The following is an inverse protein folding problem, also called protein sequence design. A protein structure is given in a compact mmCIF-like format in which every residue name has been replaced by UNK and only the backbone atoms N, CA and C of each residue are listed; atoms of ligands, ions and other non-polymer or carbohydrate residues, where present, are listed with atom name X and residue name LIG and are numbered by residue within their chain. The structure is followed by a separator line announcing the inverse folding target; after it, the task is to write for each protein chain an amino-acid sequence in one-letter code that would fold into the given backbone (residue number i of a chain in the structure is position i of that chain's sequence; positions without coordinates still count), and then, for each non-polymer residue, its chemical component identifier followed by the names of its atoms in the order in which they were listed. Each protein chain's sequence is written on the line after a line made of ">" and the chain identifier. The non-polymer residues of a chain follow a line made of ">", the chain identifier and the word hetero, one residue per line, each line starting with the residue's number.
data_IF_568971348185
#
_entry.id   IF_568971348185
#
_cell.length_a   1.000
_cell.length_b   1.000
_cell.length_c   1.000
_cell.angle_alpha   90.00
_cell.angle_beta   90.00
_cell.angle_gamma   90.00
#
_symmetry.space_group_name_H-M   'P 1'
#
loop_
_entity.id
_entity.type
_entity.pdbx_description
1 polymer ?
#
# COMPACT_ATOMS: atom_id res chain seq x y z
N UNK A 1 -1.47 16.31 22.10
CA UNK A 1 -2.23 16.04 22.31
C UNK A 1 -2.68 14.33 22.42
N UNK A 2 -2.29 14.11 22.99
CA UNK A 2 -2.83 12.16 22.67
C UNK A 2 -3.76 11.41 22.91
N UNK A 3 -4.32 10.79 21.99
CA UNK A 3 -5.84 10.32 21.59
C UNK A 3 -5.57 9.07 22.85
N UNK A 4 -6.51 8.76 23.30
CA UNK A 4 -7.33 7.55 23.74
C UNK A 4 -7.13 6.63 22.57
N UNK A 5 -6.55 5.54 22.52
CA UNK A 5 -6.63 4.51 21.57
C UNK A 5 -7.83 3.59 21.80
N UNK A 6 -8.40 3.56 22.80
CA UNK A 6 -9.64 3.18 22.56
C UNK A 6 -10.55 3.86 22.08
N UNK A 7 -10.50 5.06 21.86
CA UNK A 7 -11.85 6.12 21.21
C UNK A 7 -11.38 6.05 19.63
N UNK A 8 -12.47 5.29 19.83
CA UNK A 8 -12.07 4.82 17.63
C UNK A 8 -13.27 5.73 17.26
N UNK A 9 -14.03 6.62 17.70
CA UNK A 9 -14.62 7.80 17.17
C UNK A 9 -14.03 8.87 16.93
N UNK A 10 -13.12 8.92 17.82
CA UNK A 10 -11.75 10.41 17.48
C UNK A 10 -11.01 10.05 16.51
N UNK A 11 -10.31 8.72 16.72
CA UNK A 11 -10.08 8.14 15.32
C UNK A 11 -10.59 8.33 13.62
N UNK A 12 -11.93 7.90 14.20
CA UNK A 12 -12.30 8.50 12.58
C UNK A 12 -12.63 9.48 12.39
N UNK A 13 -12.95 10.39 13.37
CA UNK A 13 -12.94 11.88 12.90
C UNK A 13 -11.69 12.89 12.65
N UNK A 14 -10.89 12.36 13.45
CA UNK A 14 -9.55 12.70 12.58
C UNK A 14 -8.80 12.16 11.41
N UNK A 15 -9.30 10.65 10.99
CA UNK A 15 -9.09 10.27 9.68
C UNK A 15 -9.49 11.15 8.94
N UNK A 16 -10.71 11.56 9.27
CA UNK A 16 -11.71 12.32 7.83
C UNK A 16 -11.56 13.83 8.18
N UNK A 17 -10.41 14.25 9.06
CA UNK A 17 -10.03 15.60 8.80
C UNK A 17 -8.82 15.82 8.20
N UNK A 18 -7.91 14.67 8.15
CA UNK A 18 -7.07 14.68 7.61
C UNK A 18 -6.70 14.22 6.14
N UNK A 19 -8.00 13.21 6.23
CA UNK A 19 -8.97 12.95 4.84
C UNK A 19 -9.25 14.57 3.74
N UNK A 20 -9.92 15.44 4.82
CA UNK A 20 -9.70 16.49 3.15
C UNK A 20 -9.22 17.01 3.21
N UNK A 21 -8.06 17.24 4.09
CA UNK A 21 -6.64 18.20 3.58
C UNK A 21 -5.53 17.23 2.80
N UNK A 22 -6.26 16.38 2.37
CA UNK A 22 -5.28 14.97 1.85
C UNK A 22 -4.22 14.80 2.01
N UNK A 23 -3.92 15.00 3.71
CA UNK A 23 -2.65 14.45 4.38
C UNK A 23 -2.37 13.18 4.82
N UNK A 24 -2.04 12.70 3.85
CA UNK A 24 -1.50 10.96 3.53
C UNK A 24 -0.73 10.34 5.03
N UNK A 25 0.43 11.14 4.97
CA UNK A 25 0.95 11.19 6.85
C UNK A 25 0.76 10.52 7.56
N UNK A 26 -0.44 12.39 8.11
CA UNK A 26 -1.05 12.31 9.09
C UNK A 26 -2.10 11.05 9.23
N UNK A 27 -2.98 10.54 8.14
CA UNK A 27 -4.04 9.65 8.60
C UNK A 27 -3.17 7.78 8.68
N UNK A 28 -1.82 7.87 8.05
CA UNK A 28 -0.98 6.87 8.37
C UNK A 28 -0.51 6.69 9.88
N UNK A 29 0.08 7.76 10.55
CA UNK A 29 0.61 7.63 11.78
C UNK A 29 -0.59 7.57 12.67
N UNK A 30 -2.17 8.18 12.19
CA UNK A 30 -2.62 7.62 13.37
C UNK A 30 -3.78 6.46 13.07
N UNK A 31 -3.04 5.61 12.07
CA UNK A 31 -3.61 4.44 11.85
C UNK A 31 -2.89 3.44 13.01
N UNK A 32 -1.60 3.89 13.05
CA UNK A 32 -0.63 3.51 13.57
C UNK A 32 -1.04 2.72 15.06
N UNK A 33 -1.50 4.33 15.64
CA UNK A 33 -1.50 4.48 16.92
C UNK A 33 -3.53 3.45 17.15
N UNK A 34 -4.25 3.31 16.36
CA UNK A 34 -5.64 2.95 17.02
C UNK A 34 -5.23 1.69 16.86
N UNK A 35 -6.08 1.19 18.59
CA UNK A 35 -5.91 -0.14 18.75
C UNK A 35 -7.78 -0.83 18.17
N UNK A 36 -8.37 -0.11 17.51
CA UNK A 36 -10.00 -0.84 17.25
C UNK A 36 -10.18 -0.55 16.15
N UNK A 37 -9.57 -1.51 15.16
CA UNK A 37 -9.41 -1.26 13.96
C UNK A 37 -10.48 -1.66 13.10
N UNK A 38 -11.55 -2.36 13.70
CA UNK A 38 -12.40 -2.89 13.67
C UNK A 38 -13.95 -1.62 13.43
N UNK A 39 -13.72 -1.35 14.68
CA UNK A 39 -14.69 0.15 14.50
C UNK A 39 -14.64 1.18 13.71
N UNK A 40 -13.34 1.32 13.38
CA UNK A 40 -12.78 2.22 11.92
C UNK A 40 -13.50 2.02 10.75
N UNK A 41 -13.06 0.38 10.50
CA UNK A 41 -13.55 -0.37 8.87
C UNK A 41 -15.17 -0.23 9.23
N UNK A 42 -15.71 -0.31 10.15
CA UNK A 42 -17.17 -0.22 10.13
C UNK A 42 -17.65 1.02 9.65
N UNK A 43 -17.17 1.99 10.67
CA UNK A 43 -17.47 3.43 10.15
C UNK A 43 -17.14 3.33 8.20
N UNK A 44 -15.81 3.30 8.17
CA UNK A 44 -15.49 3.27 7.01
C UNK A 44 -16.31 3.12 5.65
N UNK A 45 -16.99 1.76 5.86
CA UNK A 45 -17.58 0.63 5.29
C UNK A 45 -19.05 1.61 5.21
N UNK A 46 -19.56 2.47 5.88
CA UNK A 46 -20.57 3.08 5.91
C UNK A 46 -20.58 4.53 5.11
N UNK A 47 -19.58 4.61 4.45
CA UNK A 47 -19.42 5.62 3.07
C UNK A 47 -19.55 5.64 2.03
N UNK A 48 -20.81 6.40 1.93
CA UNK A 48 -21.09 5.68 0.53
C UNK A 48 -19.83 6.13 -1.18
N UNK A 49 -19.55 5.60 -2.03
CA UNK A 49 -19.05 5.84 -2.89
C UNK A 49 -17.38 5.63 -3.38
N UNK A 50 -16.79 5.18 -1.99
CA UNK A 50 -15.85 4.55 -1.39
C UNK A 50 -14.89 4.62 -2.40
N UNK A 51 -15.48 4.16 -3.49
CA UNK A 51 -14.46 3.36 -4.97
C UNK A 51 -14.17 5.03 -5.81
N UNK A 52 -14.88 6.04 -5.64
CA UNK A 52 -14.08 6.84 -5.84
C UNK A 52 -13.34 7.83 -5.06
N UNK A 53 -12.57 7.27 -4.09
CA UNK A 53 -11.57 7.88 -2.89
C UNK A 53 -10.35 7.26 -2.63
N UNK A 54 -9.54 6.98 -3.34
CA UNK A 54 -8.32 6.11 -3.59
C UNK A 54 -7.60 6.54 -2.03
N UNK A 55 -8.25 7.34 -1.31
CA UNK A 55 -7.19 7.48 0.13
C UNK A 55 -8.18 6.75 1.06
N UNK A 56 -9.62 6.94 0.87
CA UNK A 56 -9.98 5.88 1.87
C UNK A 56 -10.08 4.78 1.00
N UNK A 57 -10.20 4.21 0.57
CA UNK A 57 -9.76 2.47 -0.35
C UNK A 57 -8.43 2.34 0.28
N UNK A 58 -7.07 3.25 0.53
CA UNK A 58 -5.71 2.58 0.38
C UNK A 58 -5.86 2.33 2.28
N UNK A 59 -6.72 2.98 2.86
CA UNK A 59 -7.01 2.79 4.19
C UNK A 59 -7.42 1.39 4.58
N UNK A 60 -8.54 1.60 3.91
CA UNK A 60 -9.17 0.44 3.99
C UNK A 60 -8.47 -0.96 3.62
N UNK A 61 -7.62 -0.90 2.45
CA UNK A 61 -6.48 -2.44 2.65
C UNK A 61 -5.69 -2.34 3.52
N UNK A 62 -5.36 -1.19 3.99
CA UNK A 62 -4.21 -1.12 5.11
C UNK A 62 -4.98 -1.81 6.51
N UNK A 63 -6.60 -1.39 6.38
CA UNK A 63 -7.19 -2.21 7.74
C UNK A 63 -7.51 -3.75 7.82
N UNK A 64 -8.06 -3.80 6.19
CA UNK A 64 -7.92 -5.30 6.15
C UNK A 64 -6.47 -6.77 5.98
N UNK A 65 -5.43 -5.84 5.46
CA UNK A 65 -4.07 -6.41 5.65
C UNK A 65 -3.92 -6.79 7.26
N UNK A 66 -4.05 -5.66 7.71
CA UNK A 66 -3.62 -5.74 9.83
C UNK A 66 -4.52 -6.98 10.29
N UNK A 67 -5.93 -6.96 9.57
CA UNK A 67 -7.15 -8.09 10.22
C UNK A 67 -6.85 -8.95 9.44
N UNK A 68 -5.56 -9.78 8.80
CA UNK A 68 -5.50 -10.70 7.32
C UNK A 68 -7.43 -11.05 7.01
N UNK A 69 -7.83 -10.04 6.31
CA UNK A 69 -9.02 -10.27 5.36
C UNK A 69 -8.50 -9.90 4.15
N UNK A 70 -7.50 -10.90 3.49
CA UNK A 70 -7.10 -10.57 2.22
C UNK A 70 -7.87 -10.80 1.20
N UNK A 71 -8.85 -11.92 1.07
CA UNK A 71 -10.20 -11.64 -0.55
C UNK A 71 -10.30 -10.06 -0.36
N UNK A 72 -10.78 -9.17 0.76
CA UNK A 72 -11.82 -8.13 1.34
C UNK A 72 -10.07 -6.94 0.31
N UNK A 73 -8.92 -7.17 1.00
CA UNK A 73 -7.73 -6.43 0.70
C UNK A 73 -7.79 -6.96 -0.84
N UNK A 74 -7.77 -7.91 -2.02
CA UNK A 74 -7.28 -7.97 -3.08
C UNK A 74 -8.71 -6.91 -3.88
N UNK A 75 -10.63 -7.01 -3.28
CA UNK A 75 -11.11 -6.25 -3.74
C UNK A 75 -11.24 -4.74 -3.33
N UNK A 76 -10.39 -4.20 -2.98
CA UNK A 76 -10.20 -2.92 -2.18
C UNK A 76 -8.68 -2.59 -3.38
N UNK A 77 -7.83 -3.28 -3.71
CA UNK A 77 -6.55 -3.17 -4.40
C UNK A 77 -6.87 -3.18 -5.41
N UNK A 78 -7.56 -3.71 -5.97
CA UNK A 78 -8.33 -3.99 -7.57
C UNK A 78 -8.73 -2.57 -7.83
N UNK A 79 -9.82 -1.93 -6.92
CA UNK A 79 -10.65 -0.74 -6.86
C UNK A 79 -9.44 0.24 -7.40
N UNK A 80 -8.38 0.64 -6.03
CA UNK A 80 -7.27 1.24 -6.07
C UNK A 80 -6.59 1.58 -7.63
N UNK A 81 -6.51 0.03 -8.29
CA UNK A 81 -5.83 -0.04 -9.35
C UNK A 81 -6.41 0.66 -10.48
N UNK A 82 -7.62 0.63 -10.83
CA UNK A 82 -8.99 1.45 -11.25
C UNK A 82 -8.74 2.77 -11.38
N UNK A 83 -8.27 2.95 -10.10
CA UNK A 83 -8.11 5.28 -10.10
C UNK A 83 -7.10 4.93 -10.99
N UNK A 84 -6.62 5.89 -11.61
CA UNK A 84 -5.72 6.28 -12.80
C UNK A 84 -4.59 7.38 -11.17
N UNK A 85 -3.94 7.14 -11.32
CA UNK A 85 -2.95 8.02 -9.98
C UNK A 85 -2.94 7.15 -8.96
N UNK A 86 -3.22 6.14 -9.01
CA UNK A 86 -3.00 5.44 -7.81
C UNK A 86 -1.71 4.16 -7.43
N UNK A 87 -1.08 4.27 -8.52
CA UNK A 87 0.09 3.42 -8.19
C UNK A 87 1.05 4.15 -7.24
N UNK A 88 1.05 5.30 -6.90
CA UNK A 88 1.96 5.88 -5.56
C UNK A 88 1.17 5.76 -4.15
N UNK A 89 0.03 5.91 -4.19
CA UNK A 89 -0.29 4.93 -2.88
C UNK A 89 -0.56 3.58 -2.68
N UNK A 90 -0.21 2.82 -3.56
CA UNK A 90 0.01 1.35 -4.02
C UNK A 90 1.28 0.94 -3.04
N UNK A 91 2.06 1.68 -3.97
CA UNK A 91 3.60 1.47 -3.09
C UNK A 91 3.57 1.73 -1.66
N UNK A 92 2.77 2.53 -1.15
CA UNK A 92 2.67 3.04 0.63
C UNK A 92 2.13 1.54 1.18
N UNK A 93 1.88 0.24 0.27
CA UNK A 93 1.45 -0.92 1.13
C UNK A 93 2.64 -1.76 0.60
N UNK A 94 3.58 -1.59 0.02
CA UNK A 94 4.90 -2.42 -0.38
C UNK A 94 5.56 -3.00 1.18
N UNK A 95 5.37 -2.85 2.21
CA UNK A 95 5.79 -3.14 3.81
C UNK A 95 5.01 -4.33 3.99
N UNK A 96 3.88 -4.89 3.81
CA UNK A 96 3.35 -5.46 4.31
C UNK A 96 3.83 -7.01 3.23
N UNK A 97 4.79 -7.30 3.35
CA UNK A 97 5.58 -8.79 3.10
C UNK A 97 4.58 -9.68 2.81
N UNK A 98 4.08 -10.05 4.16
CA UNK A 98 3.22 -11.47 4.02
C UNK A 98 2.19 -11.51 3.47
N UNK A 99 1.41 -10.07 2.99
CA UNK A 99 0.39 -9.85 2.05
C UNK A 99 0.81 -10.27 0.66
N UNK A 100 1.58 -9.57 0.26
CA UNK A 100 2.33 -9.98 -0.77
C UNK A 100 3.11 -11.39 -1.25
N UNK A 101 2.99 -11.95 -0.54
CA UNK A 101 3.44 -13.65 -0.61
C UNK A 101 2.39 -14.35 -0.42
N UNK A 102 1.76 -14.19 0.34
CA UNK A 102 0.07 -14.69 0.30
C UNK A 102 -0.35 -14.25 -1.52
N UNK A 103 -0.55 -13.42 -1.59
CA UNK A 103 -1.15 -12.81 -3.01
C UNK A 103 -0.09 -13.07 -4.22
N UNK A 104 1.22 -13.42 -3.57
CA UNK A 104 2.40 -14.12 -5.08
C UNK A 104 1.85 -16.07 -5.10
N UNK A 105 1.34 -16.34 -4.31
CA UNK A 105 1.10 -17.73 -4.23
C UNK A 105 -0.36 -17.59 -5.19
N UNK A 106 -1.26 -17.00 -4.68
CA UNK A 106 -3.02 -16.77 -5.67
C UNK A 106 -2.86 -16.83 -6.87
N UNK A 107 -1.66 -15.56 -6.96
CA UNK A 107 -1.74 -15.42 -8.46
C UNK A 107 -0.88 -16.01 -9.31
N UNK A 108 -0.42 -17.18 -8.55
CA UNK A 108 0.25 -18.22 -9.13
C UNK A 108 1.56 -17.87 -10.21
N UNK A 109 2.24 -16.59 -10.22
CA UNK A 109 3.42 -15.48 -10.18
C UNK A 109 4.92 -16.45 -10.24
N UNK A 110 4.79 -17.64 -9.69
CA UNK A 110 5.60 -18.37 -9.52
C UNK A 110 6.43 -19.12 -10.85
N UNK A 111 5.97 -18.99 -11.40
CA UNK A 111 7.21 -20.01 -13.03
C UNK A 111 7.94 -18.75 -13.80
N UNK A 112 7.68 -17.48 -13.55
CA UNK A 112 8.89 -16.66 -14.40
C UNK A 112 10.45 -16.31 -13.42
N UNK A 113 11.55 -16.72 -14.23
CA UNK A 113 13.05 -16.23 -13.33
C UNK A 113 12.91 -14.81 -13.77
N UNK A 114 12.21 -13.42 -12.50
CA UNK A 114 12.44 -12.01 -12.97
C UNK A 114 13.91 -11.78 -12.26
N UNK A 115 14.64 -12.26 -11.93
CA UNK A 115 16.15 -11.88 -11.65
C UNK A 115 17.08 -11.47 -12.58
N UNK A 116 16.36 -11.65 -13.97
CA UNK A 116 17.13 -10.92 -15.09
C UNK A 116 16.84 -9.41 -15.28
N UNK A 117 15.62 -9.36 -14.58
CA UNK A 117 15.21 -7.97 -14.42
C UNK A 117 15.31 -7.54 -12.98
N UNK A 118 16.34 -7.82 -12.15
CA UNK A 118 16.46 -6.97 -11.11
C UNK A 118 15.59 -7.46 -9.89
N UNK A 119 14.14 -8.05 -10.44
CA UNK A 119 12.96 -7.73 -9.73
C UNK A 119 12.92 -9.13 -8.47
N UNK A 120 13.10 -8.76 -7.41
CA UNK A 120 13.47 -9.52 -6.35
C UNK A 120 12.29 -9.93 -5.02
N UNK A 121 11.95 -8.79 -4.80
CA UNK A 121 10.43 -8.90 -4.37
C UNK A 121 9.13 -9.28 -4.68
N UNK A 122 8.33 -9.82 -3.63
CA UNK A 122 7.02 -10.49 -4.56
C UNK A 122 6.06 -9.33 -4.79
N UNK A 123 6.04 -8.32 -3.97
CA UNK A 123 5.56 -6.93 -4.24
C UNK A 123 6.21 -6.44 -5.57
N UNK A 124 7.14 -6.43 -6.31
CA UNK A 124 7.29 -5.96 -7.53
C UNK A 124 7.01 -6.95 -8.48
N UNK A 125 7.39 -8.41 -7.92
CA UNK A 125 6.75 -9.53 -9.01
C UNK A 125 5.47 -8.72 -9.21
N UNK A 126 4.61 -8.84 -8.36
CA UNK A 126 3.38 -8.84 -8.95
C UNK A 126 2.63 -7.58 -9.39
N UNK A 127 3.50 -6.32 -9.36
CA UNK A 127 3.17 -5.18 -9.85
C UNK A 127 3.94 -5.13 -11.51
N UNK A 128 4.59 -6.18 -11.28
CA UNK A 128 5.53 -6.31 -13.12
C UNK A 128 4.81 -6.90 -13.70
N UNK A 129 4.14 -8.72 -13.08
CA UNK A 129 3.24 -9.47 -13.70
C UNK A 129 1.87 -9.40 -14.01
N UNK A 130 1.54 -8.87 -12.91
CA UNK A 130 -0.24 -8.83 -13.06
C UNK A 130 -0.56 -7.15 -13.79
N UNK A 131 0.10 -6.10 -13.38
CA UNK A 131 -0.47 -4.72 -13.43
C UNK A 131 0.68 -4.04 -14.79
N UNK A 132 1.85 -4.56 -15.14
CA UNK A 132 2.66 -4.45 -16.31
C UNK A 132 2.89 -2.63 -15.79
N UNK A 133 3.67 -2.68 -14.31
CA UNK A 133 4.38 -1.84 -13.77
C UNK A 133 5.47 -1.96 -13.13
N UNK A 134 7.02 -1.23 -13.97
CA UNK A 134 8.46 -1.47 -13.38
C UNK A 134 8.68 -0.53 -13.06
N UNK A 135 9.19 -1.03 -10.96
CA UNK A 135 9.89 -0.07 -10.69
C UNK A 135 11.17 0.50 -10.80
N UNK A 136 11.75 1.52 -11.23
CA UNK A 136 13.59 2.01 -11.14
C UNK A 136 13.75 1.49 -10.18
N UNK A 137 13.69 1.22 -9.09
CA UNK A 137 14.01 0.71 -7.56
C UNK A 137 14.77 -0.47 -8.09
N UNK A 138 14.11 -1.68 -8.93
CA UNK A 138 14.88 -2.14 -9.12
C UNK A 138 16.28 -2.60 -10.44
N UNK A 139 16.52 -1.85 -10.82
CA UNK A 139 17.50 -1.63 -11.73
C UNK A 139 18.64 -2.01 -10.64
N UNK A 140 18.40 -1.33 -9.48
CA UNK A 140 19.54 -0.83 -8.04
C UNK A 140 20.29 -2.29 -7.94
N UNK A 141 19.32 -3.57 -8.75
CA UNK A 141 19.76 -5.00 -8.36
C UNK A 141 20.06 -5.68 -9.47
N UNK A 142 19.95 -5.15 -10.43
CA UNK A 142 21.28 -5.23 -11.59
C UNK A 142 22.52 -5.10 -11.76
N UNK A 143 23.72 -5.90 -12.15
CA UNK A 143 24.32 -6.04 -12.14
C UNK A 143 25.74 -4.75 -12.23
N UNK A 144 26.53 -4.35 -11.13
CA UNK A 144 27.57 -3.46 -10.74
C UNK A 144 27.86 -2.68 -12.18
N UNK A 145 27.74 -2.86 -13.74
CA UNK A 145 27.81 -2.14 -14.53
C UNK A 145 26.79 -1.38 -14.98
N UNK A 146 25.53 -1.13 -14.42
CA UNK A 146 24.66 0.04 -14.60
C UNK A 146 24.58 0.72 -13.10
N UNK A 147 25.13 0.65 -11.87
CA UNK A 147 25.33 1.39 -11.20
C UNK A 147 26.26 2.58 -11.16
N UNK A 148 26.27 3.03 -13.04
CA UNK A 148 26.34 4.60 -12.99
C UNK A 148 25.40 5.40 -12.40
N UNK A 149 24.65 4.69 -12.66
CA UNK A 149 23.41 6.04 -11.79
C UNK A 149 22.96 6.25 -10.24
N UNK A 150 24.43 5.64 -9.66
CA UNK A 150 24.45 6.16 -8.43
C UNK A 150 25.28 7.35 -8.26
N UNK A 151 24.03 8.48 -7.75
CA UNK A 151 24.29 9.79 -8.20
C UNK A 151 25.95 10.30 -7.62
N UNK A 152 26.25 10.84 -8.51
CA UNK A 152 27.76 11.61 -7.76
C UNK A 152 27.13 13.05 -7.41
N UNK A 153 26.96 12.76 -6.31
CA UNK A 153 26.00 14.07 -5.19
C UNK A 153 26.68 13.80 -3.79
N UNK A 154 28.48 13.79 -4.48
CA UNK A 154 29.23 14.21 -3.22
C UNK A 154 30.32 15.29 -3.76
N UNK A 155 29.91 16.26 -3.78
CA UNK A 155 30.44 17.94 -3.91
C UNK A 155 30.66 18.51 -2.82
N UNK A 156 31.83 18.30 -1.98
CA UNK A 156 31.74 19.17 -1.05
C UNK A 156 31.89 20.45 -0.75
#
# INVERSE_FOLDING_TARGET
>A
MQLDPLNSSAYYLKILTYYTKNDINNVTILFENSKDLNNILTKINQIPNISKNKLLLLIRCKIHIELKEYYETIVDLDMLFNCYKAISYIHLLQKHSYFWSYLYKVCEIGTCDFTKFGIVNEFSKYMYKKKEVYFISNLTNLNSELCKFQESDVSR
#
